data_IF_510448828583
#
_entry.id   IF_510448828583
#
_cell.length_a   1.000
_cell.length_b   1.000
_cell.length_c   1.000
_cell.angle_alpha   90.00
_cell.angle_beta   90.00
_cell.angle_gamma   90.00
#
_symmetry.space_group_name_H-M   'P 1'
#
loop_
_entity.id
_entity.type
_entity.pdbx_description
1 polymer ?
#
# COMPACT_ATOMS: atom_id res chain seq x y z
N UNK A 1 -6.49 12.14 -27.16
CA UNK A 1 -5.91 13.64 -26.54
C UNK A 1 -4.85 13.97 -26.27
N UNK A 2 -4.18 14.95 -26.89
CA UNK A 2 -3.03 15.66 -26.46
C UNK A 2 -3.12 16.26 -25.12
N UNK A 3 -2.83 15.63 -23.94
CA UNK A 3 -2.10 16.37 -22.86
C UNK A 3 -0.49 17.07 -22.99
N UNK A 4 -0.23 17.88 -22.25
CA UNK A 4 1.63 18.47 -21.96
C UNK A 4 1.37 18.08 -20.93
N UNK A 5 2.69 17.90 -20.70
CA UNK A 5 3.12 17.96 -19.03
C UNK A 5 3.29 19.30 -18.16
N UNK A 6 2.38 19.55 -17.54
CA UNK A 6 2.33 20.05 -16.91
C UNK A 6 3.31 20.48 -15.23
N UNK A 7 2.79 21.33 -14.38
CA UNK A 7 3.35 21.25 -13.04
C UNK A 7 3.34 19.81 -12.37
N UNK A 8 4.33 19.76 -11.85
CA UNK A 8 4.37 18.88 -11.02
C UNK A 8 3.66 18.99 -9.56
N UNK A 9 2.75 18.00 -9.49
CA UNK A 9 1.75 18.75 -7.75
C UNK A 9 1.89 17.28 -6.89
N UNK A 10 2.50 16.02 -7.06
CA UNK A 10 3.10 15.23 -6.44
C UNK A 10 4.49 14.28 -6.80
N UNK A 11 4.52 13.82 -5.47
CA UNK A 11 6.45 12.79 -5.93
C UNK A 11 6.21 11.49 -4.70
N UNK A 12 5.75 10.51 -5.54
CA UNK A 12 7.00 8.96 -5.21
C UNK A 12 7.97 8.25 -5.21
N UNK A 13 8.31 7.28 -4.87
CA UNK A 13 9.28 7.01 -5.09
C UNK A 13 9.77 5.99 -6.59
N UNK A 14 8.35 5.54 -7.42
CA UNK A 14 8.46 5.20 -8.56
C UNK A 14 8.16 6.15 -9.61
N UNK A 15 7.34 6.96 -9.24
CA UNK A 15 6.94 7.54 -10.57
C UNK A 15 6.36 9.51 -9.50
N UNK A 16 6.60 11.00 -10.56
CA UNK A 16 6.22 12.02 -10.11
C UNK A 16 4.55 11.87 -10.82
N UNK A 17 4.30 12.77 -10.33
CA UNK A 17 2.54 13.16 -10.46
C UNK A 17 2.72 14.75 -11.15
N UNK A 18 2.14 14.87 -12.45
CA UNK A 18 1.80 15.98 -13.17
C UNK A 18 0.64 16.58 -13.30
N UNK A 19 0.24 17.76 -13.55
CA UNK A 19 -0.89 18.09 -14.49
C UNK A 19 -1.01 17.55 -15.67
N UNK A 20 -1.95 17.19 -16.42
CA UNK A 20 -2.25 16.96 -17.47
C UNK A 20 -2.78 17.40 -18.75
N UNK A 21 -4.18 17.32 -18.41
CA UNK A 21 -5.23 18.19 -18.96
C UNK A 21 -6.40 18.48 -18.40
N UNK A 22 -7.51 19.43 -18.35
CA UNK A 22 -8.28 19.62 -17.63
C UNK A 22 -8.81 18.29 -16.65
N UNK A 23 -9.33 18.75 -15.30
CA UNK A 23 -9.31 17.18 -14.55
C UNK A 23 -8.75 16.07 -14.63
N UNK A 24 -7.67 16.19 -15.27
CA UNK A 24 -6.28 14.69 -15.47
C UNK A 24 -5.22 14.56 -14.64
N UNK A 25 -4.47 14.26 -14.68
CA UNK A 25 -2.87 14.25 -13.61
C UNK A 25 -2.42 13.17 -15.02
N UNK A 26 -1.01 12.78 -15.21
CA UNK A 26 0.05 11.88 -15.28
C UNK A 26 0.80 11.47 -14.63
N UNK A 27 0.43 10.46 -13.69
CA UNK A 27 1.67 9.40 -12.98
C UNK A 27 2.93 8.81 -13.85
N UNK A 28 3.80 9.64 -14.31
CA UNK A 28 4.77 9.68 -14.95
C UNK A 28 5.84 8.89 -14.23
N UNK A 29 6.48 7.54 -14.70
CA UNK A 29 7.66 6.30 -14.11
C UNK A 29 8.77 7.63 -14.21
N UNK A 30 9.81 7.73 -12.84
CA UNK A 30 10.87 8.15 -12.66
C UNK A 30 11.67 7.63 -13.71
N UNK A 31 13.00 8.28 -14.77
CA UNK A 31 13.90 7.42 -15.14
C UNK A 31 14.61 6.29 -14.95
N UNK A 32 14.76 5.16 -15.38
CA UNK A 32 15.68 3.94 -14.96
C UNK A 32 13.91 3.10 -14.41
N UNK A 33 12.97 3.59 -14.04
CA UNK A 33 11.68 2.49 -13.74
C UNK A 33 11.11 1.25 -15.51
N UNK A 34 11.54 0.59 -15.26
CA UNK A 34 10.75 -0.59 -16.19
C UNK A 34 9.53 -0.53 -16.34
N UNK A 35 9.23 -0.81 -17.73
CA UNK A 35 7.85 -0.22 -18.35
C UNK A 35 6.76 -1.10 -17.83
N UNK A 36 7.20 -2.20 -17.36
CA UNK A 36 6.58 -3.53 -16.79
C UNK A 36 5.88 -3.33 -15.30
N UNK A 37 6.44 -1.99 -14.66
CA UNK A 37 5.90 -1.82 -13.43
C UNK A 37 4.63 -0.90 -13.41
N UNK A 38 4.72 0.08 -14.80
CA UNK A 38 3.54 1.11 -15.00
C UNK A 38 2.70 0.06 -15.69
N UNK A 39 2.93 -0.70 -16.55
CA UNK A 39 1.63 -1.77 -17.25
C UNK A 39 1.28 -2.77 -15.71
N UNK A 40 1.77 -3.25 -14.80
CA UNK A 40 1.18 -3.89 -13.93
C UNK A 40 0.47 -2.80 -13.19
N UNK A 41 0.78 -1.74 -12.52
CA UNK A 41 0.17 -1.07 -11.69
C UNK A 41 -1.20 -0.27 -12.74
N UNK A 42 -1.33 -0.14 -13.91
CA UNK A 42 -2.11 0.19 -14.89
C UNK A 42 -3.30 -1.01 -15.05
N UNK A 43 -2.84 -2.08 -15.17
CA UNK A 43 -3.59 -3.39 -15.43
C UNK A 43 -4.22 -3.58 -14.12
N UNK A 44 -4.25 -3.50 -12.92
CA UNK A 44 -4.08 -3.19 -11.74
C UNK A 44 -5.13 -2.64 -11.36
N UNK A 45 -4.71 -1.27 -11.33
CA UNK A 45 -6.06 -0.33 -11.34
C UNK A 45 -7.12 0.02 -12.85
N UNK A 46 -7.15 -0.81 -13.35
CA UNK A 46 -7.80 -0.67 -14.31
C UNK A 46 -9.30 -2.21 -14.01
N UNK A 47 -8.43 -3.15 -13.28
CA UNK A 47 -9.66 -4.67 -13.44
C UNK A 47 -10.00 -4.21 -12.03
N UNK A 48 -9.08 -3.52 -10.96
CA UNK A 48 -10.07 -2.61 -9.39
C UNK A 48 -11.00 -2.39 -9.55
N UNK A 49 -10.62 -0.78 -10.85
CA UNK A 49 -11.84 -0.06 -11.05
C UNK A 49 -12.97 -0.91 -11.52
N UNK A 50 -12.61 -1.72 -12.57
CA UNK A 50 -14.03 -2.24 -13.45
C UNK A 50 -14.64 -4.30 -12.39
N UNK A 51 -14.07 -4.10 -11.37
CA UNK A 51 -14.91 -4.76 -10.50
C UNK A 51 -15.65 -4.13 -9.80
N UNK A 52 -15.66 -2.67 -10.04
CA UNK A 52 -16.10 -1.74 -8.64
C UNK A 52 -15.71 -1.45 -7.42
N UNK A 53 -14.54 -1.72 -7.30
CA UNK A 53 -13.25 -1.31 -6.34
C UNK A 53 -13.05 0.34 -6.00
N UNK A 54 -12.70 0.76 -5.25
CA UNK A 54 -12.43 1.82 -5.32
C UNK A 54 -11.12 2.52 -5.63
N UNK A 55 -10.38 1.93 -6.63
CA UNK A 55 -9.57 2.50 -7.33
C UNK A 55 -10.14 3.41 -8.24
N UNK A 56 -9.26 4.52 -8.96
CA UNK A 56 -9.69 5.39 -9.82
C UNK A 56 -9.78 4.99 -11.19
N UNK A 57 -10.43 5.53 -12.30
CA UNK A 57 -10.35 4.89 -14.04
C UNK A 57 -8.92 5.15 -14.30
N UNK A 58 -8.73 4.36 -15.33
CA UNK A 58 -7.35 4.39 -15.76
C UNK A 58 -7.94 5.38 -17.11
N UNK A 59 -8.04 6.62 -17.87
CA UNK A 59 -8.25 7.17 -18.54
C UNK A 59 -7.35 6.77 -20.09
N UNK A 60 -6.22 6.70 -20.01
CA UNK A 60 -5.25 6.27 -20.82
C UNK A 60 -3.66 6.27 -20.36
N UNK A 61 -3.18 5.69 -21.58
CA UNK A 61 -1.33 5.42 -20.87
C UNK A 61 -0.09 6.62 -22.08
N UNK A 62 0.54 7.14 -21.42
CA UNK A 62 1.58 7.93 -22.20
C UNK A 62 3.18 7.48 -22.01
N UNK A 63 3.59 7.54 -23.29
CA UNK A 63 5.11 7.77 -23.28
C UNK A 63 5.77 8.77 -23.15
N UNK A 64 6.54 9.76 -22.44
CA UNK A 64 7.18 10.62 -22.73
C UNK A 64 8.84 10.03 -22.46
N UNK A 65 9.76 11.33 -23.72
CA UNK A 65 11.28 10.92 -23.25
C UNK A 65 11.50 10.04 -22.46
N UNK A 66 10.94 8.82 -23.04
CA UNK A 66 11.12 7.09 -22.62
C UNK A 66 11.18 7.32 -21.10
N UNK A 67 9.98 7.61 -20.42
CA UNK A 67 9.41 7.04 -19.81
C UNK A 67 7.65 6.95 -19.85
N UNK A 68 7.47 5.96 -18.74
CA UNK A 68 5.73 5.58 -19.00
C UNK A 68 4.99 6.26 -18.08
N UNK A 69 3.78 6.62 -18.44
CA UNK A 69 2.96 6.92 -17.51
C UNK A 69 1.49 6.84 -17.58
N UNK A 70 0.65 6.80 -17.02
CA UNK A 70 -1.03 6.40 -16.29
C UNK A 70 -1.19 7.82 -16.01
N UNK A 71 -2.45 8.04 -17.61
CA UNK A 71 -3.67 8.89 -17.25
C UNK A 71 -4.58 8.75 -16.19
N UNK A 72 -4.82 9.39 -15.27
CA UNK A 72 -6.12 9.07 -14.45
C UNK A 72 -6.54 10.96 -14.03
N UNK A 73 -7.72 10.43 -13.76
CA UNK A 73 -8.73 11.72 -13.22
C UNK A 73 -7.41 12.11 -12.00
N UNK A 74 -7.97 13.77 -11.98
CA UNK A 74 -7.07 14.68 -11.06
C UNK A 74 -8.18 14.42 -9.98
N UNK A 75 -7.33 14.60 -8.28
CA UNK A 75 -8.48 14.11 -7.34
C UNK A 75 -8.23 15.54 -6.15
N UNK A 76 -9.00 16.08 -6.61
CA UNK A 76 -9.00 17.82 -5.42
C UNK A 76 -8.84 17.56 -4.30
N UNK A 77 -7.78 17.91 -3.54
CA UNK A 77 -8.11 17.71 -1.82
C UNK A 77 -6.80 17.47 -1.22
N UNK A 78 -6.79 17.57 -0.29
CA UNK A 78 -5.15 17.20 0.70
C UNK A 78 -5.59 15.77 1.10
N UNK A 79 -4.13 15.23 1.29
CA UNK A 79 -4.03 14.01 1.52
C UNK A 79 -4.70 13.82 2.68
N UNK A 80 -5.08 12.47 3.15
CA UNK A 80 -5.57 12.33 4.59
C UNK A 80 -4.55 12.65 5.63
N UNK A 81 -3.47 12.26 5.28
CA UNK A 81 -1.95 12.89 6.18
C UNK A 81 -1.68 14.31 6.14
N UNK A 82 -2.22 14.96 5.30
CA UNK A 82 -2.03 16.71 5.31
C UNK A 82 -3.26 16.91 6.40
N UNK A 83 -4.54 16.94 5.73
CA UNK A 83 -5.77 16.86 6.50
C UNK A 83 -5.51 16.71 8.38
N UNK A 84 -4.86 15.70 8.58
CA UNK A 84 -5.05 15.20 9.80
C UNK A 84 -4.06 16.13 10.43
N UNK A 85 -2.51 16.33 9.73
CA UNK A 85 -1.97 17.50 10.28
C UNK A 85 -2.07 18.50 10.59
N UNK A 86 -3.36 19.28 9.74
CA UNK A 86 -3.80 20.47 10.06
C UNK A 86 -4.82 20.95 10.59
N UNK A 87 -5.15 19.92 11.18
CA UNK A 87 -6.63 19.61 12.21
C UNK A 87 -7.88 19.12 11.73
N UNK A 88 -8.05 19.52 10.33
CA UNK A 88 -9.26 19.46 8.98
C UNK A 88 -10.05 18.01 9.68
N UNK A 89 -9.05 16.88 9.36
CA UNK A 89 -9.27 15.39 9.78
C UNK A 89 -8.94 15.25 11.82
N UNK A 90 -9.39 14.80 11.98
CA UNK A 90 -9.57 14.24 13.45
C UNK A 90 -8.52 12.84 13.28
N UNK A 91 -7.31 12.16 14.63
CA UNK A 91 -7.14 11.09 13.97
C UNK A 91 -7.89 9.70 14.35
N UNK A 92 -8.84 9.69 14.83
CA UNK A 92 -10.08 9.23 15.16
C UNK A 92 -10.67 8.89 13.83
N UNK A 93 -10.93 10.12 13.12
CA UNK A 93 -11.92 9.65 11.81
C UNK A 93 -10.92 9.22 10.99
N UNK A 94 -9.49 10.10 10.92
CA UNK A 94 -8.55 9.10 10.21
C UNK A 94 -8.13 7.51 9.80
N UNK A 95 -8.66 7.08 11.47
CA UNK A 95 -8.12 5.75 11.42
C UNK A 95 -9.56 5.37 10.91
N UNK A 96 -10.80 5.76 11.07
CA UNK A 96 -12.64 5.21 10.98
C UNK A 96 -12.39 5.17 9.22
N UNK A 97 -11.27 6.00 8.40
CA UNK A 97 -11.45 6.62 7.43
C UNK A 97 -10.71 5.16 6.64
N UNK A 98 -9.57 5.30 6.91
CA UNK A 98 -8.56 3.37 6.59
C UNK A 98 -9.38 2.69 6.48
N UNK A 99 -9.79 2.45 8.04
CA UNK A 99 -10.73 0.92 8.11
C UNK A 99 -12.17 0.65 7.16
N UNK A 100 -12.48 1.74 7.15
CA UNK A 100 -13.82 1.65 6.08
C UNK A 100 -13.17 1.42 4.58
N UNK A 101 -12.20 1.86 4.06
CA UNK A 101 -11.42 1.97 2.70
C UNK A 101 -10.80 0.15 2.67
N UNK A 102 -10.02 -0.07 3.87
CA UNK A 102 -9.57 -1.60 3.75
C UNK A 102 -11.29 -2.91 4.10
N UNK A 103 -11.71 -2.64 4.32
CA UNK A 103 -13.48 -3.18 3.94
C UNK A 103 -13.80 -2.99 2.84
N UNK A 104 -13.55 -1.84 2.16
CA UNK A 104 -14.11 -1.38 0.43
C UNK A 104 -13.19 -2.31 -0.17
N UNK A 105 -11.67 -2.58 0.20
CA UNK A 105 -11.48 -3.23 -1.21
C UNK A 105 -11.29 -4.22 -0.68
N UNK A 106 -11.65 -5.20 0.25
CA UNK A 106 -11.53 -6.72 0.86
C UNK A 106 -12.64 -7.08 0.03
N UNK A 107 -13.90 -6.80 0.15
CA UNK A 107 -15.34 -6.59 -0.44
C UNK A 107 -15.16 -6.63 -2.07
N UNK A 108 -14.31 -6.10 -2.47
CA UNK A 108 -13.98 -5.95 -3.91
C UNK A 108 -13.25 -7.38 -4.53
N UNK A 109 -14.16 -8.11 -5.44
CA UNK A 109 -14.01 -9.29 -6.34
C UNK A 109 -12.27 -9.16 -6.80
N UNK A 110 -11.28 -9.74 -6.34
CA UNK A 110 -10.00 -9.65 -6.74
C UNK A 110 -9.76 -9.90 -8.12
N UNK A 111 -8.91 -9.09 -9.19
CA UNK A 111 -9.15 -10.00 -10.40
C UNK A 111 -8.40 -10.39 -10.58
N UNK A 112 -8.67 -11.69 -11.82
CA UNK A 112 -7.90 -12.83 -11.97
C UNK A 112 -6.79 -12.57 -12.12
N UNK A 113 -5.98 -11.68 -12.53
CA UNK A 113 -4.39 -11.77 -12.73
C UNK A 113 -4.12 -11.11 -11.30
N UNK A 114 -4.74 -10.61 -10.34
CA UNK A 114 -4.39 -10.04 -8.88
C UNK A 114 -2.95 -11.19 -8.86
N UNK A 115 -2.26 -10.57 -8.22
CA UNK A 115 -0.67 -11.70 -7.70
C UNK A 115 -0.78 -12.48 -6.57
N UNK A 116 -1.13 -13.32 -5.81
CA UNK A 116 -0.99 -13.76 -4.69
C UNK A 116 -0.08 -13.32 -3.88
N UNK A 117 -0.06 -13.33 -2.59
CA UNK A 117 0.71 -12.85 -1.66
C UNK A 117 2.36 -13.47 -1.71
N UNK A 118 2.75 -14.59 -1.74
CA UNK A 118 3.52 -15.56 -2.66
C UNK A 118 4.28 -15.03 -3.61
N UNK A 119 3.72 -14.96 -5.14
CA UNK A 119 4.22 -14.23 -5.99
C UNK A 119 4.48 -12.78 -6.24
N UNK A 120 3.62 -12.16 -5.28
CA UNK A 120 3.73 -10.58 -5.15
C UNK A 120 5.10 -10.51 -4.49
N UNK A 121 5.63 -11.63 -3.83
CA UNK A 121 6.90 -11.43 -2.69
C UNK A 121 8.39 -12.10 -3.76
N UNK A 122 7.58 -13.29 -4.61
CA UNK A 122 8.46 -13.67 -5.18
C UNK A 122 9.15 -12.32 -6.28
N UNK A 123 8.55 -12.04 -6.81
CA UNK A 123 8.79 -10.97 -7.46
C UNK A 123 9.56 -9.51 -7.33
N UNK A 124 8.86 -8.95 -5.74
CA UNK A 124 9.81 -7.82 -5.26
C UNK A 124 11.13 -8.35 -5.21
N UNK A 125 11.59 -9.84 -4.94
CA UNK A 125 12.21 -10.52 -3.90
C UNK A 125 13.52 -10.54 -5.75
N UNK A 126 13.01 -11.06 -6.78
CA UNK A 126 13.78 -10.80 -8.09
C UNK A 126 14.17 -9.14 -8.40
N UNK A 127 12.97 -8.59 -8.33
CA UNK A 127 13.47 -6.90 -8.77
C UNK A 127 14.31 -6.53 -7.57
N UNK A 128 14.40 -6.57 -6.53
CA UNK A 128 15.03 -6.08 -5.41
C UNK A 128 16.90 -6.50 -5.30
N UNK A 129 17.01 -7.75 -6.00
CA UNK A 129 18.00 -8.52 -6.36
C UNK A 129 18.22 -9.10 -4.90
N UNK A 130 19.86 -9.11 -4.52
CA UNK A 130 20.23 -9.75 -3.01
C UNK A 130 20.55 -8.42 -2.00
N UNK A 131 19.33 -8.31 -1.53
CA UNK A 131 19.60 -6.95 -1.25
C UNK A 131 19.58 -7.39 0.33
N UNK A 132 18.93 -8.68 0.94
CA UNK A 132 18.30 -9.05 1.98
C UNK A 132 19.72 -10.57 2.27
N UNK A 133 19.68 -10.78 3.53
CA UNK A 133 20.29 -11.95 3.31
C UNK A 133 19.38 -13.44 3.55
N UNK A 134 19.69 -14.42 2.79
CA UNK A 134 19.24 -15.55 2.22
C UNK A 134 18.54 -15.46 3.18
N UNK A 135 18.99 -16.11 4.45
CA UNK A 135 18.14 -16.74 5.48
C UNK A 135 16.85 -15.81 5.66
N UNK A 136 16.71 -14.43 5.86
CA UNK A 136 15.53 -13.47 6.22
C UNK A 136 14.26 -14.42 4.70
N UNK A 137 15.31 -13.96 3.55
CA UNK A 137 14.08 -14.89 1.99
C UNK A 137 13.59 -16.15 2.25
N UNK A 138 14.47 -16.58 2.21
CA UNK A 138 13.98 -18.48 2.28
C UNK A 138 13.21 -18.77 3.61
N UNK A 139 13.18 -18.11 4.75
CA UNK A 139 12.63 -18.28 6.32
C UNK A 139 11.38 -17.38 5.58
N UNK A 140 10.83 -16.19 4.83
CA UNK A 140 9.62 -15.63 5.14
C UNK A 140 8.81 -16.35 3.75
N UNK A 141 9.34 -16.73 2.94
CA UNK A 141 9.14 -17.87 1.56
C UNK A 141 8.41 -18.94 2.13
N UNK A 142 9.32 -19.53 3.40
CA UNK A 142 8.72 -20.61 3.89
C UNK A 142 7.30 -20.62 4.90
N UNK A 143 7.61 -19.29 5.49
CA UNK A 143 6.09 -18.56 6.38
C UNK A 143 5.06 -18.78 5.59
N UNK A 144 5.44 -17.72 4.42
CA UNK A 144 4.13 -17.52 3.43
C UNK A 144 3.59 -19.30 3.05
N UNK A 145 4.22 -20.05 2.54
CA UNK A 145 3.84 -21.41 2.16
C UNK A 145 2.34 -22.08 3.33
N UNK A 146 2.86 -21.90 4.46
CA UNK A 146 2.29 -22.22 5.58
C UNK A 146 1.22 -21.52 6.46
N UNK A 147 0.85 -20.25 5.82
CA UNK A 147 -0.32 -19.23 5.66
C UNK A 147 -1.76 -19.76 5.46
N UNK A 148 -2.70 -19.06 5.55
CA UNK A 148 -3.98 -19.31 5.13
C UNK A 148 -3.97 -18.65 3.88
N UNK A 149 -4.95 -19.24 2.68
CA UNK A 149 -4.99 -19.10 1.52
C UNK A 149 -5.18 -17.50 1.36
N UNK A 150 -5.01 -17.12 -0.10
CA UNK A 150 -5.24 -15.85 -0.43
C UNK A 150 -6.67 -15.10 -0.83
N UNK A 151 -7.37 -14.87 -0.21
CA UNK A 151 -8.90 -14.89 -0.31
C UNK A 151 -9.26 -13.58 -0.73
N UNK A 152 -9.07 -12.67 -0.34
CA UNK A 152 -9.09 -11.41 -0.84
C UNK A 152 -8.29 -10.36 -1.52
N UNK A 153 -8.64 -9.25 -2.23
CA UNK A 153 -8.09 -8.20 -2.67
C UNK A 153 -7.52 -7.44 -1.40
N UNK A 154 -6.10 -7.27 -1.66
CA UNK A 154 -5.25 -6.20 -0.67
C UNK A 154 -4.52 -5.09 -1.33
N UNK A 155 -4.78 -3.42 -0.90
CA UNK A 155 -4.31 -2.65 -1.38
C UNK A 155 -2.61 -3.02 -1.80
N UNK A 156 -2.30 -2.99 -0.41
CA UNK A 156 -0.61 -3.60 -0.34
C UNK A 156 0.24 -2.39 0.15
N UNK A 157 -0.34 -1.33 -0.03
CA UNK A 157 0.30 -0.19 0.75
C UNK A 157 -0.91 1.15 0.94
N UNK A 158 -2.15 0.53 1.89
CA UNK A 158 -2.82 1.48 2.27
C UNK A 158 -2.45 2.09 3.68
N UNK A 159 -2.29 3.48 3.41
CA UNK A 159 -1.37 4.47 4.68
C UNK A 159 -2.17 6.04 4.40
N UNK A 160 -2.25 7.00 5.24
CA UNK A 160 -3.19 7.76 4.65
C UNK A 160 -2.70 9.12 3.89
N UNK A 161 -1.30 8.58 3.28
CA UNK A 161 -0.55 9.60 2.39
C UNK A 161 -1.14 8.95 0.86
N UNK A 162 -1.54 7.67 0.82
CA UNK A 162 -2.46 7.01 -0.39
C UNK A 162 -3.98 7.25 -0.39
N UNK A 163 -4.69 8.30 0.37
CA UNK A 163 -5.81 8.76 0.49
C UNK A 163 -6.16 10.27 0.23
N UNK A 164 -6.91 10.79 -0.90
CA UNK A 164 -7.34 11.95 -1.10
C UNK A 164 -8.82 12.03 -0.49
N UNK A 165 -8.26 13.46 0.09
CA UNK A 165 -9.81 13.86 0.83
C UNK A 165 -9.91 15.06 0.03
N UNK A 166 -11.44 14.02 -0.82
CA UNK A 166 -11.93 14.82 -2.33
C UNK A 166 -13.54 15.61 -1.24
N UNK A 167 -13.80 16.74 -2.22
CA UNK A 167 -15.56 16.85 -1.73
C UNK A 167 -16.55 15.94 -1.77
N UNK A 168 -15.95 14.48 -2.57
CA UNK A 168 -17.00 13.72 -2.99
C UNK A 168 -16.80 12.71 -1.65
N UNK A 169 -15.92 12.29 -0.94
CA UNK A 169 -15.40 11.65 -0.24
C UNK A 169 -13.82 11.85 -0.40
N UNK A 170 -13.41 10.44 0.61
CA UNK A 170 -11.93 9.63 0.35
C UNK A 170 -11.89 8.88 -0.81
N UNK A 171 -11.07 9.37 -1.36
CA UNK A 171 -10.24 8.71 -2.59
C UNK A 171 -9.03 7.62 -2.48
N UNK A 172 -8.70 6.79 -2.82
CA UNK A 172 -7.99 5.82 -2.91
C UNK A 172 -6.99 6.11 -3.92
N UNK A 173 -5.64 5.93 -3.70
CA UNK A 173 -4.90 6.35 -5.22
C UNK A 173 -3.11 5.15 -4.91
N UNK A 174 -2.59 4.78 -6.14
CA UNK A 174 -1.57 4.50 -5.91
C UNK A 174 -1.76 2.50 -5.85
N UNK A 175 -2.36 1.69 -6.84
CA UNK A 175 -2.61 -0.14 -6.75
C UNK A 175 -1.04 -0.73 -6.98
N UNK A 176 -0.07 0.14 -7.39
CA UNK A 176 1.49 -0.89 -7.80
C UNK A 176 1.41 -1.89 -6.65
N UNK A 177 0.70 -1.93 -5.19
CA UNK A 177 1.25 -3.13 -5.01
C UNK A 177 0.03 -4.39 -4.31
N UNK A 178 -0.91 -3.88 -5.34
CA UNK A 178 -2.23 -4.60 -5.38
C UNK A 178 -1.92 -6.19 -5.14
N UNK A 179 -2.47 -7.00 -4.21
CA UNK A 179 -2.58 -8.15 -4.42
C UNK A 179 -3.25 -9.27 -3.59
N UNK A 180 -3.72 -10.45 -4.09
CA UNK A 180 -4.42 -11.10 -3.18
C UNK A 180 -3.63 -11.85 -1.96
N UNK A 181 -4.33 -11.46 -1.05
CA UNK A 181 -4.07 -11.85 0.78
C UNK A 181 -4.92 -12.32 0.90
N UNK A 182 -4.35 -12.90 2.51
CA UNK A 182 -5.79 -12.67 3.28
C UNK A 182 -6.06 -11.39 4.09
N UNK A 183 -7.11 -10.97 4.87
CA UNK A 183 -7.25 -9.80 5.25
C UNK A 183 -6.49 -9.10 6.72
N UNK A 184 -5.80 -9.96 7.19
CA UNK A 184 -5.14 -9.75 8.11
C UNK A 184 -4.32 -9.01 7.87
N UNK A 185 -3.24 -9.44 6.28
CA UNK A 185 -1.83 -8.95 5.98
C UNK A 185 -1.98 -7.38 5.72
N UNK A 186 -3.20 -7.16 5.19
CA UNK A 186 -3.42 -5.63 4.84
C UNK A 186 -3.45 -5.02 6.29
N UNK A 187 -3.97 -5.46 7.08
CA UNK A 187 -4.40 -4.78 8.57
C UNK A 187 -2.91 -4.91 9.26
N UNK A 188 -2.21 -5.71 9.09
CA UNK A 188 -0.71 -5.70 9.35
C UNK A 188 0.46 -5.14 8.84
N UNK A 189 -0.15 -4.59 7.90
CA UNK A 189 0.73 -3.51 6.44
C UNK A 189 0.67 -2.38 7.18
N UNK A 190 -0.25 -1.67 6.96
CA UNK A 190 -1.37 -0.49 7.75
C UNK A 190 -0.55 -0.58 9.23
N UNK A 191 -0.71 -1.76 10.40
CA UNK A 191 0.28 -1.20 11.31
C UNK A 191 1.40 -1.12 11.58
N UNK A 192 2.09 -1.55 10.74
CA UNK A 192 3.62 -1.50 10.27
C UNK A 192 3.98 -0.37 9.59
N UNK A 193 3.30 0.05 8.92
CA UNK A 193 3.51 1.36 7.60
C UNK A 193 3.40 2.57 8.88
N UNK A 194 2.12 2.55 10.03
CA UNK A 194 1.56 3.61 11.01
C UNK A 194 2.79 3.38 12.32
N UNK A 195 3.41 2.16 12.44
CA UNK A 195 3.47 2.24 14.08
C UNK A 195 5.07 1.86 13.97
N UNK A 196 5.67 1.52 12.73
CA UNK A 196 7.28 1.09 13.15
C UNK A 196 7.97 2.14 11.61
N UNK A 197 7.40 3.14 10.88
CA UNK A 197 8.04 3.74 9.18
C UNK A 197 8.01 5.20 9.77
N UNK A 198 9.36 5.62 9.67
CA UNK A 198 9.93 6.83 9.40
C UNK A 198 10.51 7.08 10.55
N UNK A 199 11.62 8.05 10.46
CA UNK A 199 12.16 8.24 11.67
C UNK A 199 12.15 9.27 13.33
N UNK A 200 10.97 9.32 13.22
CA UNK A 200 10.51 10.06 14.49
C UNK A 200 9.09 8.96 14.97
N UNK A 201 8.90 7.88 14.97
CA UNK A 201 8.23 7.11 15.06
C UNK A 201 7.86 5.94 15.89
N UNK A 202 8.48 5.84 16.96
CA UNK A 202 9.06 4.65 17.52
C UNK A 202 7.65 5.38 19.04
N UNK A 203 7.91 6.32 19.16
CA UNK A 203 6.70 7.05 20.03
C UNK A 203 5.83 8.46 19.69
N UNK A 204 5.36 8.21 18.41
CA UNK A 204 3.97 9.30 17.51
C UNK A 204 2.88 9.25 18.45
N UNK A 205 2.41 9.41 19.20
CA UNK A 205 1.02 9.12 19.88
C UNK A 205 -0.17 9.69 18.65
N UNK A 206 0.23 10.11 17.90
CA UNK A 206 -1.07 10.92 17.22
C UNK A 206 -1.36 9.61 16.20
N UNK A 207 -0.51 9.37 15.24
CA UNK A 207 0.29 8.08 14.70
C UNK A 207 -0.85 6.21 15.00
N UNK A 208 -0.17 6.67 16.57
CA UNK A 208 -0.63 5.47 17.57
C UNK A 208 -1.76 5.17 17.52
N UNK A 209 -2.98 6.88 17.53
CA UNK A 209 -4.70 6.54 17.62
C UNK A 209 -4.98 6.21 15.99
N UNK A 210 -4.32 7.06 15.12
CA UNK A 210 -4.83 6.33 14.09
C UNK A 210 -4.86 5.10 13.42
N UNK A 211 -3.64 4.45 14.20
CA UNK A 211 -3.39 2.84 14.11
C UNK A 211 -4.45 2.00 14.86
N UNK A 212 -4.97 2.48 16.47
CA UNK A 212 -5.83 1.92 17.06
C UNK A 212 -6.86 1.50 16.52
N UNK A 213 -7.12 2.91 16.29
CA UNK A 213 -8.84 3.19 15.95
C UNK A 213 -9.11 2.61 14.29
N UNK A 214 -8.40 2.51 13.88
CA UNK A 214 -8.06 1.46 12.04
C UNK A 214 -8.32 0.03 12.57
N UNK A 215 -7.59 -0.12 13.46
CA UNK A 215 -7.63 -1.90 13.82
C UNK A 215 -9.33 -1.97 14.48
N UNK A 216 -9.87 -1.04 15.85
CA UNK A 216 -10.65 -1.55 16.36
C UNK A 216 -12.10 -1.08 15.31
N UNK A 217 -12.11 -0.61 14.61
CA UNK A 217 -12.86 -0.26 13.79
C UNK A 217 -13.43 -0.72 12.80
N UNK A 218 -12.06 -1.20 12.23
CA UNK A 218 -12.30 -2.74 10.96
C UNK A 218 -12.61 -4.06 11.96
N UNK A 219 -12.50 -3.85 12.70
CA UNK A 219 -12.69 -5.20 13.20
C UNK A 219 -14.15 -5.37 13.92
N UNK A 220 -14.87 -4.31 14.30
CA UNK A 220 -16.46 -4.00 14.24
C UNK A 220 -17.05 -3.99 12.97
N UNK A 221 -16.46 -3.31 12.11
CA UNK A 221 -17.30 -3.19 10.36
C UNK A 221 -17.53 -4.95 10.37
N UNK A 222 -16.00 -5.99 10.00
CA UNK A 222 -15.83 -7.20 9.73
C UNK A 222 -16.47 -8.66 10.89
N UNK A 223 -16.74 -7.87 12.02
CA UNK A 223 -17.40 -8.80 12.84
C UNK A 223 -16.58 -9.52 13.79
N UNK A 224 -15.57 -9.64 13.86
CA UNK A 224 -14.40 -9.97 14.15
C UNK A 224 -14.12 -9.54 15.99
N UNK A 225 -13.75 -10.48 16.94
CA UNK A 225 -13.25 -9.69 17.59
C UNK A 225 -11.62 -8.88 17.60
N UNK A 226 -11.32 -7.91 18.38
CA UNK A 226 -10.24 -7.51 18.31
C UNK A 226 -8.92 -8.28 18.40
N UNK A 227 -9.16 -9.24 19.59
CA UNK A 227 -7.79 -9.89 19.85
C UNK A 227 -7.61 -10.99 18.88
N UNK A 228 -9.06 -11.93 18.19
CA UNK A 228 -8.78 -12.17 16.91
C UNK A 228 -7.95 -11.65 16.09
N UNK A 229 -8.61 -10.75 15.90
CA UNK A 229 -7.78 -10.31 14.55
C UNK A 229 -6.33 -8.99 15.34
N UNK A 230 -5.81 -9.00 15.97
CA UNK A 230 -4.30 -8.80 16.65
C UNK A 230 -3.90 -10.32 16.12
N UNK A 231 -4.39 -11.74 17.02
CA UNK A 231 -3.86 -12.89 16.88
C UNK A 231 -3.28 -12.71 15.00
N UNK A 232 -4.27 -12.85 14.12
CA UNK A 232 -4.43 -12.77 13.03
C UNK A 232 -3.32 -12.67 12.02
N UNK A 233 -3.09 -11.00 13.09
CA UNK A 233 -1.99 -10.29 12.23
C UNK A 233 -0.75 -10.73 12.25
N UNK A 234 -0.39 -11.87 13.35
CA UNK A 234 0.76 -11.65 13.66
C UNK A 234 1.83 -12.22 12.64
N UNK A 235 1.38 -13.71 12.13
CA UNK A 235 2.19 -14.00 11.02
C UNK A 235 2.98 -12.97 10.06
N UNK A 236 1.58 -12.18 9.49
CA UNK A 236 2.54 -11.37 8.50
C UNK A 236 3.23 -10.02 8.86
N UNK A 237 3.37 -9.95 10.33
CA UNK A 237 4.12 -9.01 10.67
C UNK A 237 5.72 -8.73 10.00
N UNK A 238 6.11 -9.62 10.14
CA UNK A 238 7.82 -10.43 9.50
C UNK A 238 7.39 -9.91 7.73
N UNK A 239 6.33 -10.71 6.98
CA UNK A 239 6.35 -10.59 5.52
C UNK A 239 6.13 -9.26 5.52
N UNK A 240 5.09 -8.22 6.22
CA UNK A 240 5.28 -7.14 5.62
C UNK A 240 6.20 -6.18 5.37
N UNK A 241 7.42 -6.44 7.42
CA UNK A 241 8.70 -5.74 7.45
C UNK A 241 9.64 -6.08 5.78
N UNK A 242 9.39 -7.69 5.12
CA UNK A 242 10.33 -7.94 4.78
C UNK A 242 10.05 -7.12 2.66
N UNK A 243 8.57 -7.19 2.79
CA UNK A 243 7.98 -6.19 1.57
C UNK A 243 8.73 -4.45 1.87
N UNK A 244 8.76 -4.08 3.54
CA UNK A 244 8.66 -2.74 3.27
C UNK A 244 10.93 -2.57 3.28
N UNK A 245 11.54 -3.49 3.50
CA UNK A 245 13.03 -3.74 2.88
C UNK A 245 13.55 -3.66 1.50
N UNK A 246 12.12 -4.19 1.08
CA UNK A 246 12.63 -4.59 -0.68
C UNK A 246 12.17 -3.39 -1.19
N UNK A 247 11.20 -2.95 -0.64
CA UNK A 247 10.60 -1.21 -1.11
C UNK A 247 11.74 -0.12 -1.06
N UNK A 248 12.96 -0.20 -0.48
CA UNK A 248 13.64 0.22 -0.43
C UNK A 248 13.54 1.84 1.31
N UNK A 249 13.21 0.98 2.10
CA UNK A 249 13.60 1.55 3.63
C UNK A 249 14.47 1.87 3.91
N UNK A 250 14.61 3.41 4.62
CA UNK A 250 15.63 4.12 5.12
C UNK A 250 16.83 3.54 5.97
N UNK A 251 17.64 3.69 5.87
CA UNK A 251 18.80 2.93 6.46
C UNK A 251 18.70 3.10 7.58
N UNK A 252 18.29 4.13 8.63
CA UNK A 252 18.12 3.68 9.68
C UNK A 252 17.11 2.52 10.35
N UNK A 253 15.92 2.47 9.68
CA UNK A 253 15.06 1.63 10.12
C UNK A 253 15.54 0.01 9.02
N UNK A 254 16.11 -0.01 8.80
CA UNK A 254 16.79 -1.48 7.93
C UNK A 254 16.99 -2.43 9.00
N UNK A 255 18.20 -1.72 9.22
CA UNK A 255 18.58 -2.79 10.59
C UNK A 255 17.64 -3.11 11.67
N UNK A 256 16.88 -2.18 12.03
CA UNK A 256 15.72 -2.48 13.25
C UNK A 256 14.81 -3.42 12.52
N UNK A 257 14.29 -3.55 11.08
CA UNK A 257 13.07 -4.05 10.42
C UNK A 257 14.26 -5.82 10.47
N UNK A 258 15.07 -5.62 9.49
CA UNK A 258 16.23 -6.70 9.86
C UNK A 258 15.93 -7.44 11.22
N UNK A 259 16.83 -7.32 12.51
CA UNK A 259 16.21 -7.60 13.68
C UNK A 259 14.82 -8.21 13.99
N UNK A 260 14.00 -7.25 13.55
CA UNK A 260 12.61 -7.34 14.19
C UNK A 260 11.71 -9.03 12.98
N UNK A 261 12.30 -9.07 12.13
CA UNK A 261 12.19 -10.23 11.33
C UNK A 261 12.89 -11.78 11.75
N UNK A 262 13.93 -11.40 12.29
CA UNK A 262 15.20 -12.48 12.57
C UNK A 262 14.44 -13.15 13.44
N UNK A 263 13.90 -12.14 14.69
CA UNK A 263 13.64 -12.81 15.81
C UNK A 263 12.28 -13.10 15.80
N UNK A 264 11.36 -12.94 14.96
CA UNK A 264 9.99 -13.59 14.64
C UNK A 264 10.34 -14.88 13.92
N UNK A 265 11.25 -15.10 13.03
CA UNK A 265 11.78 -16.40 12.34
C UNK A 265 12.43 -17.25 13.21
N UNK A 266 13.05 -16.56 14.38
CA UNK A 266 13.23 -17.25 15.58
C UNK A 266 12.94 -18.34 16.10
N UNK A 267 11.06 -17.47 16.46
CA UNK A 267 9.94 -17.75 17.38
C UNK A 267 9.10 -18.37 16.62
N UNK A 268 8.69 -19.36 15.46
CA UNK A 268 8.31 -20.11 14.76
C UNK A 268 9.11 -21.58 14.38
N UNK A 269 10.34 -22.02 14.99
CA UNK A 269 11.11 -22.81 14.42
C UNK A 269 11.99 -23.52 15.66
#
# INVERSE_FOLDING_TARGET
MHGSLGEKIGEGVFADVHAWAPGQVVKLSKPGIPQWVVQHETQMTRAVFAAGGPAPEVLGEVTLDGRFGIVLPRFDGPTLTQATRTGAITREQAGAILATLCLAVHKTRPPPDALSLREAMDARLRFAGSVLPERITTGVLALIEHLAPDDVLCHSDLHPGNVIMTAQGPRLIDWLGAARAPAAYEIAQCHVLLAEIGPEHADDPERATVNSVLQAEYARLAGIAPAALAAAMQPYLPIVRVFLLLGGAMPDMRERLIQRVEAALRSEG
#
